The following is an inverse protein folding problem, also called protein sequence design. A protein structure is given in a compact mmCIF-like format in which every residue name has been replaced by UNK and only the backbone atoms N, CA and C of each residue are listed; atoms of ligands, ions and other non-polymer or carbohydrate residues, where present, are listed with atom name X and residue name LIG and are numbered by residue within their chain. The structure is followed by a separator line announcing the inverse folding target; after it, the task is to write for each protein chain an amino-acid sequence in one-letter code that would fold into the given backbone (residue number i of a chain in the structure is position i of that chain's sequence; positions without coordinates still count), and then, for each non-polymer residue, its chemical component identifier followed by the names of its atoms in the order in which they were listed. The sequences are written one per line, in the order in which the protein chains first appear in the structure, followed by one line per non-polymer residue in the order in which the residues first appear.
data_IF_941308673498
#
_entry.id   IF_941308673498
#
_cell.length_a   1.000
_cell.length_b   1.000
_cell.length_c   1.000
_cell.angle_alpha   90.00
_cell.angle_beta   90.00
_cell.angle_gamma   90.00
#
_symmetry.space_group_name_H-M   'P 1'
#
loop_
_entity.id
_entity.type
_entity.pdbx_description
1 polymer ?
#
# COMPACT_ATOMS: atom_id res chain seq x y z
N UNK A 1 22.64 -10.56 -8.13
CA UNK A 1 21.50 -10.04 -8.57
C UNK A 1 20.60 -10.85 -9.10
N UNK A 2 20.72 -12.20 -9.66
CA UNK A 2 19.56 -12.96 -10.18
C UNK A 2 18.51 -13.74 -9.30
N UNK A 3 19.21 -13.69 -7.47
CA UNK A 3 18.13 -14.16 -6.82
C UNK A 3 16.71 -13.54 -6.46
N UNK A 4 17.76 -12.16 -6.13
CA UNK A 4 16.75 -10.85 -5.54
C UNK A 4 15.17 -10.77 -6.47
N UNK A 5 15.20 -11.56 -7.90
CA UNK A 5 14.07 -10.66 -8.33
C UNK A 5 12.78 -11.77 -8.13
N UNK A 6 13.42 -13.05 -7.97
CA UNK A 6 13.13 -14.22 -7.67
C UNK A 6 11.63 -14.13 -6.34
N UNK A 7 12.23 -13.66 -4.81
CA UNK A 7 11.69 -13.42 -4.42
C UNK A 7 10.76 -11.86 -4.13
N UNK A 8 11.04 -10.83 -4.83
CA UNK A 8 10.05 -9.86 -5.53
C UNK A 8 8.92 -10.44 -6.21
N UNK A 9 9.01 -11.62 -6.79
CA UNK A 9 8.06 -12.38 -7.82
C UNK A 9 7.48 -13.07 -6.99
N UNK A 10 7.67 -14.08 -6.30
CA UNK A 10 6.85 -14.64 -4.79
C UNK A 10 5.98 -13.71 -3.78
N UNK A 11 6.16 -12.57 -3.79
CA UNK A 11 5.27 -11.52 -2.97
C UNK A 11 4.54 -11.17 -3.61
N UNK A 12 4.15 -11.08 -5.01
CA UNK A 12 3.25 -11.05 -5.64
C UNK A 12 1.91 -11.99 -5.82
N UNK A 13 1.81 -13.01 -5.36
CA UNK A 13 1.32 -14.29 -5.68
C UNK A 13 0.87 -14.75 -4.16
N UNK A 14 0.36 -13.69 -3.10
CA UNK A 14 -0.38 -14.03 -1.69
C UNK A 14 -1.58 -13.74 -2.41
N UNK A 15 -2.41 -14.40 -2.34
CA UNK A 15 -4.11 -14.74 -2.59
C UNK A 15 -4.19 -13.96 -1.99
N UNK A 16 -4.78 -12.85 -2.42
CA UNK A 16 -5.59 -11.54 -1.73
C UNK A 16 -6.87 -12.41 -0.96
N UNK A 17 -6.61 -12.83 0.33
CA UNK A 17 -7.72 -13.50 0.89
C UNK A 17 -9.18 -12.51 0.69
N UNK A 18 -9.87 -12.45 -0.23
CA UNK A 18 -11.36 -12.13 -0.17
C UNK A 18 -11.46 -12.65 1.01
N UNK A 19 -11.44 -11.76 2.17
CA UNK A 19 -12.53 -11.76 3.50
C UNK A 19 -13.64 -11.17 3.29
N UNK A 20 -14.40 -12.11 2.39
CA UNK A 20 -15.73 -12.59 2.58
C UNK A 20 -16.56 -11.72 3.86
N UNK A 21 -16.43 -10.64 4.40
CA UNK A 21 -17.43 -9.98 5.65
C UNK A 21 -18.45 -10.72 5.00
N UNK A 22 -18.74 -11.74 5.90
CA UNK A 22 -19.99 -12.77 6.13
C UNK A 22 -20.41 -11.44 7.13
N UNK A 23 -21.69 -11.08 6.49
CA UNK A 23 -22.38 -10.49 7.29
C UNK A 23 -23.00 -11.50 8.71
N UNK A 24 -23.26 -10.83 9.55
CA UNK A 24 -23.56 -11.53 10.69
C UNK A 24 -24.78 -12.10 10.11
N UNK A 25 -24.95 -13.03 10.61
CA UNK A 25 -26.22 -13.81 10.39
C UNK A 25 -27.37 -13.31 10.27
N UNK A 26 -28.50 -13.06 9.96
CA UNK A 26 -29.48 -12.03 9.70
C UNK A 26 -30.78 -13.40 10.25
N UNK A 27 -30.02 -13.56 11.48
CA UNK A 27 -30.93 -15.22 12.28
C UNK A 27 -32.00 -14.43 12.93
N UNK A 28 -33.19 -14.01 12.15
CA UNK A 28 -34.19 -13.95 12.76
C UNK A 28 -35.33 -13.61 11.57
N UNK A 29 -35.55 -15.37 11.08
CA UNK A 29 -37.20 -15.34 10.17
C UNK A 29 -38.23 -14.23 10.80
N UNK A 30 -38.69 -13.41 10.30
CA UNK A 30 -40.29 -12.80 10.72
C UNK A 30 -40.74 -13.49 11.26
N UNK A 31 -41.36 -13.50 12.37
CA UNK A 31 -42.42 -14.46 12.96
C UNK A 31 -43.52 -14.52 12.14
N UNK A 32 -43.88 -15.81 11.52
CA UNK A 32 -44.75 -16.36 10.98
C UNK A 32 -46.12 -15.15 11.07
N UNK A 33 -46.76 -14.61 10.53
CA UNK A 33 -48.16 -13.62 10.73
C UNK A 33 -48.71 -14.49 11.68
N UNK A 34 -49.69 -14.60 12.60
CA UNK A 34 -50.77 -15.37 13.36
C UNK A 34 -51.66 -15.17 12.47
N UNK A 35 -52.05 -16.19 11.90
CA UNK A 35 -53.23 -16.48 11.01
C UNK A 35 -54.55 -16.27 12.19
N UNK A 36 -55.06 -14.76 11.42
CA UNK A 36 -56.00 -14.48 12.39
C UNK A 36 -57.13 -14.94 11.57
N UNK A 37 -57.30 -16.00 12.27
CA UNK A 37 -58.59 -16.45 12.03
C UNK A 37 -59.58 -15.72 11.72
N UNK A 38 -60.52 -15.96 10.26
CA UNK A 38 -61.30 -14.68 10.07
C UNK A 38 -62.72 -14.79 10.22
N UNK A 39 -62.70 -13.96 11.57
CA UNK A 39 -63.56 -13.71 12.51
C UNK A 39 -64.19 -12.50 11.44
N UNK A 40 -65.17 -12.25 10.63
CA UNK A 40 -65.31 -11.57 10.46
C UNK A 40 -66.97 -10.85 10.44
N UNK A 41 -67.10 -11.47 11.87
CA UNK A 41 -67.97 -10.06 12.99
C UNK A 41 -67.28 -9.25 13.38
N UNK A 42 -67.67 -8.09 12.60
CA UNK A 42 -67.29 -6.83 13.53
C UNK A 42 -67.34 -6.32 14.53
N UNK A 43 -66.24 -6.53 15.62
CA UNK A 43 -66.60 -6.87 16.97
C UNK A 43 -67.57 -5.31 17.33
N UNK A 44 -67.94 -4.54 17.24
CA UNK A 44 -69.15 -3.44 17.07
C UNK A 44 -70.47 -3.95 16.56
N UNK A 45 -70.26 -5.36 16.30
CA UNK A 45 -72.00 -6.46 15.84
C UNK A 45 -72.41 -6.82 16.93
N UNK A 46 -71.35 -7.31 17.98
CA UNK A 46 -71.77 -7.99 18.90
C UNK A 46 -71.91 -7.39 20.11
N UNK A 47 -72.16 -5.87 20.28
CA UNK A 47 -72.69 -4.54 20.96
C UNK A 47 -74.23 -4.16 20.11
N UNK A 48 -74.49 -4.95 19.18
CA UNK A 48 -76.18 -4.66 18.36
C UNK A 48 -76.81 -5.53 19.28
N UNK A 49 -78.25 -4.95 19.49
CA UNK A 49 -79.12 -5.65 19.62
C UNK A 49 -79.57 -6.40 18.74
N UNK A 50 -79.97 -8.21 19.20
CA UNK A 50 -80.25 -8.82 18.16
C UNK A 50 -81.24 -8.78 16.85
N UNK A 51 -82.47 -7.74 18.13
CA UNK A 51 -83.67 -7.55 17.67
C UNK A 51 -83.81 -6.05 17.09
N UNK A 52 -84.55 -5.76 16.10
CA UNK A 52 -84.39 -4.48 15.20
C UNK A 52 -86.21 -4.02 14.94
N UNK A 53 -87.09 -4.84 15.94
CA UNK A 53 -88.57 -4.16 16.08
C UNK A 53 -88.84 -4.67 17.38
N UNK A 54 -89.56 -3.78 17.74
CA UNK A 54 -90.84 -3.67 19.29
C UNK A 54 -91.63 -4.71 19.00
N UNK A 55 -91.25 -5.75 20.04
CA UNK A 55 -92.93 -6.61 19.68
C UNK A 55 -93.62 -6.72 20.82
N UNK A 56 -93.39 -6.17 22.09
CA UNK A 56 -93.97 -5.96 23.42
C UNK A 56 -95.08 -4.70 23.02
N UNK A 57 -96.32 -4.84 23.34
CA UNK A 57 -97.09 -3.60 23.81
C UNK A 57 -97.15 -2.12 24.26
N UNK A 58 -95.91 -2.90 25.50
CA UNK A 58 -95.68 -1.82 26.61
C UNK A 58 -94.29 -1.25 25.99
N UNK A 59 -93.16 -1.85 25.09
CA UNK A 59 -92.31 -0.65 24.85
C UNK A 59 -93.10 -0.31 23.36
N UNK A 60 -94.08 -0.85 22.73
CA UNK A 60 -94.47 0.17 21.86
C UNK A 60 -95.22 1.29 22.65
N UNK A 61 -95.95 0.97 23.38
CA UNK A 61 -96.50 2.40 24.42
C UNK A 61 -95.58 3.62 24.41
N UNK A 62 -94.47 2.89 25.07
CA UNK A 62 -93.38 4.07 25.87
C UNK A 62 -92.75 4.59 24.79
N UNK A 63 -92.10 3.70 23.43
CA UNK A 63 -91.94 4.94 22.21
C UNK A 63 -92.90 5.64 21.70
N UNK A 64 -94.44 5.48 21.87
CA UNK A 64 -95.87 6.41 21.10
C UNK A 64 -95.70 7.04 22.11
N UNK A 65 -95.23 7.32 23.15
CA UNK A 65 -95.04 7.89 24.49
C UNK A 65 -93.83 9.49 24.10
N UNK A 66 -92.89 9.13 24.00
CA UNK A 66 -91.91 9.66 23.82
C UNK A 66 -92.14 10.42 21.96
N UNK A 67 -92.56 9.77 21.29
CA UNK A 67 -92.95 10.25 20.01
C UNK A 67 -93.91 11.44 19.55
N UNK A 68 -94.74 11.20 20.85
CA UNK A 68 -95.88 11.95 21.19
C UNK A 68 -95.54 13.49 21.53
N UNK A 69 -94.85 13.29 22.64
CA UNK A 69 -93.98 14.19 23.39
C UNK A 69 -93.11 15.02 22.90
N UNK A 70 -92.22 14.14 21.82
CA UNK A 70 -91.49 15.15 20.91
C UNK A 70 -92.33 15.81 19.92
N UNK A 71 -93.37 15.23 19.27
CA UNK A 71 -93.96 16.65 17.97
C UNK A 71 -95.13 17.41 19.23
N UNK A 72 -95.19 17.21 20.18
CA UNK A 72 -96.14 18.41 21.24
C UNK A 72 -95.00 19.17 21.10
N UNK A 73 -93.95 19.14 21.54
CA UNK A 73 -92.85 19.99 22.19
C UNK A 73 -92.72 20.75 20.91
N UNK A 74 -92.39 19.81 19.46
CA UNK A 74 -92.52 20.85 18.37
C UNK A 74 -93.23 21.72 17.87
N UNK A 75 -94.43 21.32 17.99
CA UNK A 75 -95.96 21.72 17.57
C UNK A 75 -95.62 23.27 18.68
N UNK A 76 -95.45 23.09 19.89
CA UNK A 76 -94.91 24.41 20.97
C UNK A 76 -94.38 25.35 20.67
N UNK A 77 -93.22 24.64 19.89
CA UNK A 77 -91.81 25.94 19.55
C UNK A 77 -92.60 26.51 18.48
N UNK A 78 -93.16 26.69 17.80
CA UNK A 78 -93.44 27.45 16.90
C UNK A 78 -95.05 28.45 17.23
N UNK A 79 -95.01 28.06 18.45
CA UNK A 79 -96.45 29.25 19.37
C UNK A 79 -96.14 30.61 18.80
N UNK A 80 -95.09 31.16 19.56
CA UNK A 80 -94.68 32.60 19.28
C UNK A 80 -94.94 33.10 17.85
N UNK A 81 -93.91 32.00 17.16
CA UNK A 81 -94.33 32.42 15.46
C UNK A 81 -95.31 32.94 14.91
N UNK A 82 -96.30 31.59 15.60
CA UNK A 82 -97.97 31.66 14.99
C UNK A 82 -98.44 33.24 15.86
N UNK A 83 -98.30 33.33 16.76
CA UNK A 83 -99.19 34.44 17.60
C UNK A 83 -98.40 35.85 17.35
N UNK A 84 -97.45 35.85 16.95
CA UNK A 84 -97.05 37.58 16.05
C UNK A 84 -97.81 37.77 14.98
N UNK A 85 -98.30 36.34 14.21
CA UNK A 85 -98.97 36.73 12.75
C UNK A 85 -99.83 35.99 12.36
N UNK A 86 -101.07 36.35 13.32
CA UNK A 86 -102.22 35.23 13.39
C UNK A 86 -103.26 35.52 12.20
N UNK A 87 -103.25 36.35 11.32
CA UNK A 87 -104.12 36.72 10.35
C UNK A 87 -103.61 35.76 9.00
N UNK A 88 -102.31 35.25 9.01
CA UNK A 88 -102.03 34.75 8.06
C UNK A 88 -102.32 33.50 8.07
N UNK A 89 -102.63 32.99 9.49
CA UNK A 89 -103.28 31.46 9.25
C UNK A 89 -104.47 31.46 9.57
N UNK A 90 -105.45 32.64 9.80
CA UNK A 90 -106.82 32.88 9.71
C UNK A 90 -107.53 31.88 8.95
N UNK A 91 -107.17 31.52 7.72
CA UNK A 91 -107.73 30.34 7.08
C UNK A 91 -107.87 29.15 7.07
N UNK A 92 -106.15 28.87 7.91
CA UNK A 92 -106.07 27.20 8.40
C UNK A 92 -106.46 26.64 9.44
N UNK A 93 -106.51 27.81 10.28
CA UNK A 93 -107.21 27.30 11.77
C UNK A 93 -108.42 27.39 12.00
N UNK A 94 -109.05 28.03 11.63
CA UNK A 94 -110.99 28.45 11.29
C UNK A 94 -111.15 28.94 12.56
N UNK A 95 -112.11 29.53 13.10
CA UNK A 95 -112.81 30.23 14.19
C UNK A 95 -112.05 30.14 15.23
N UNK A 96 -112.56 28.66 15.97
CA UNK A 96 -112.50 27.99 17.17
C UNK A 96 -110.60 28.24 17.66
N UNK A 97 -110.29 27.39 17.00
CA UNK A 97 -108.40 27.66 17.14
C UNK A 97 -107.96 28.96 16.90
N UNK A 98 -108.43 30.00 16.33
CA UNK A 98 -107.78 31.33 16.40
C UNK A 98 -108.19 31.70 17.50
N UNK A 99 -109.56 32.12 18.06
CA UNK A 99 -109.91 32.22 19.05
C UNK A 99 -108.65 31.79 20.32
N UNK A 100 -108.54 30.54 20.52
CA UNK A 100 -107.69 29.42 21.15
C UNK A 100 -106.60 30.35 21.29
N UNK A 101 -105.78 30.33 20.02
CA UNK A 101 -104.57 31.25 19.82
C UNK A 101 -104.61 32.77 20.63
N UNK A 102 -105.59 33.56 20.10
CA UNK A 102 -106.02 34.91 20.41
C UNK A 102 -106.18 34.77 22.41
N UNK A 103 -106.60 34.37 23.00
CA UNK A 103 -106.93 33.82 24.55
C UNK A 103 -105.53 33.58 24.99
N UNK A 104 -104.56 32.59 24.40
CA UNK A 104 -103.55 32.59 24.68
C UNK A 104 -102.42 33.57 24.79
N UNK A 105 -102.78 34.20 23.49
CA UNK A 105 -101.88 35.76 23.28
C UNK A 105 -101.68 36.42 24.25
N UNK A 106 -103.17 36.97 24.80
CA UNK A 106 -104.05 38.15 25.98
C UNK A 106 -103.21 37.11 26.95
N UNK A 107 -103.53 36.12 27.11
CA UNK A 107 -102.43 35.32 28.51
C UNK A 107 -101.56 35.22 28.66
N UNK A 108 -100.73 35.35 27.58
CA UNK A 108 -99.11 35.59 27.38
C UNK A 108 -98.49 37.16 27.72
N UNK A 109 -99.74 37.85 27.31
CA UNK A 109 -99.27 39.55 27.58
C UNK A 109 -99.26 39.68 29.02
N UNK A 110 -100.88 39.57 29.26
CA UNK A 110 -100.71 39.48 31.18
C UNK A 110 -99.57 39.41 31.41
N UNK A 111 -99.40 37.89 31.40
CA UNK A 111 -97.98 37.19 32.38
C UNK A 111 -96.72 37.87 31.88
N UNK A 112 -96.37 38.32 30.75
CA UNK A 112 -95.32 39.10 30.64
C UNK A 112 -95.29 40.71 31.60
N UNK A 113 -96.13 41.39 31.45
CA UNK A 113 -96.88 42.40 32.21
C UNK A 113 -96.76 42.42 33.64
N UNK A 114 -97.44 41.08 34.07
CA UNK A 114 -97.04 41.04 35.24
C UNK A 114 -96.05 40.75 35.86
N UNK A 115 -95.20 39.76 35.15
CA UNK A 115 -93.87 39.40 35.37
C UNK A 115 -92.86 40.61 35.38
N UNK A 116 -93.21 41.64 34.42
CA UNK A 116 -92.35 43.03 34.50
C UNK A 116 -92.65 43.39 35.45
N UNK A 117 -93.99 43.81 36.35
CA UNK A 117 -94.76 44.63 37.60
C UNK A 117 -93.83 44.23 38.52
N UNK A 118 -93.72 42.53 38.71
CA UNK A 118 -92.94 41.98 39.70
C UNK A 118 -91.51 41.91 39.56
N UNK A 119 -90.77 41.72 38.76
CA UNK A 119 -89.67 42.11 38.45
C UNK A 119 -89.20 43.68 38.96
N UNK A 120 -90.19 44.99 38.54
CA UNK A 120 -89.71 46.03 39.06
C UNK A 120 -90.15 45.80 40.47
N UNK A 121 -90.99 45.76 41.48
CA UNK A 121 -91.04 45.48 42.57
C UNK A 121 -90.20 44.23 43.45
N UNK A 122 -89.52 43.76 42.59
CA UNK A 122 -88.59 43.44 43.36
C UNK A 122 -87.07 44.02 43.52
N UNK A 123 -87.15 44.90 41.80
CA UNK A 123 -85.53 45.59 42.33
C UNK A 123 -86.11 46.68 42.77
N UNK A 124 -87.15 46.98 42.98
CA UNK A 124 -87.73 48.31 44.09
C UNK A 124 -87.31 48.39 45.32
N UNK A 125 -87.71 46.69 46.10
CA UNK A 125 -87.01 46.02 47.04
C UNK A 125 -85.82 46.24 47.54
N UNK A 126 -84.83 45.32 46.87
CA UNK A 126 -83.38 45.41 46.82
C UNK A 126 -82.40 46.60 46.77
N UNK A 127 -83.14 47.62 46.02
CA UNK A 127 -83.04 49.29 46.42
C UNK A 127 -83.13 49.88 47.48
N UNK A 128 -84.35 49.24 48.16
CA UNK A 128 -84.55 50.04 49.49
C UNK A 128 -83.61 48.95 50.30
N UNK A 129 -82.96 47.44 50.53
CA UNK A 129 -82.42 46.82 51.45
C UNK A 129 -81.03 46.96 50.90
N UNK A 130 -80.34 48.03 50.02
CA UNK A 130 -79.26 48.20 49.70
C UNK A 130 -78.38 48.65 50.56
N UNK A 131 -77.27 48.45 51.23
CA UNK A 131 -76.04 48.99 52.60
C UNK A 131 -75.49 50.33 52.14
N UNK A 132 -75.46 50.17 50.99
CA UNK A 132 -73.83 51.49 50.30
C UNK A 132 -74.79 52.89 49.92
N UNK A 133 -74.71 53.48 51.81
CA UNK A 133 -74.31 55.09 51.84
C UNK A 133 -74.61 55.44 53.28
N UNK A 134 -73.76 54.94 54.08
CA UNK A 134 -73.78 55.74 55.03
C UNK A 134 -72.78 56.05 55.86
N UNK A 135 -71.60 56.37 55.86
CA UNK A 135 -70.83 57.19 56.54
C UNK A 135 -70.83 58.89 57.15
N UNK A 136 -71.41 58.62 58.65
CA UNK A 136 -71.30 59.17 59.43
C UNK A 136 -72.99 60.88 59.69
N UNK A 137 -73.37 60.67 60.53
CA UNK A 137 -73.21 61.20 61.70
C UNK A 137 -74.44 61.45 62.94
N UNK A 138 -74.78 60.99 64.05
CA UNK A 138 -75.26 61.74 64.94
C UNK A 138 -76.99 61.19 64.70
N UNK A 139 -77.34 60.39 66.02
CA UNK A 139 -78.78 60.32 67.31
C UNK A 139 -79.44 61.08 66.65
N UNK A 140 -80.68 60.17 67.58
CA UNK A 140 -81.71 60.44 67.88
C UNK A 140 -83.10 59.69 67.26
N UNK A 141 -84.04 59.36 67.57
CA UNK A 141 -85.47 58.27 67.18
C UNK A 141 -85.49 58.77 66.25
N UNK A 142 -86.52 57.99 65.80
CA UNK A 142 -87.95 57.81 64.49
C UNK A 142 -88.01 56.19 64.64
N UNK A 143 -88.80 56.15 65.42
CA UNK A 143 -90.22 55.28 65.13
C UNK A 143 -90.96 55.59 64.13
N UNK A 144 -90.83 55.64 62.87
CA UNK A 144 -91.69 55.58 61.36
C UNK A 144 -91.58 54.46 60.81
N UNK A 145 -92.41 53.51 60.42
CA UNK A 145 -93.07 53.25 59.45
C UNK A 145 -92.61 51.90 59.50
N UNK A 146 -92.63 50.86 60.30
CA UNK A 146 -93.14 49.05 59.62
C UNK A 146 -94.23 49.14 58.35
N UNK A 147 -95.17 50.02 58.51
CA UNK A 147 -96.39 49.77 57.89
C UNK A 147 -96.47 49.77 56.18
N UNK A 148 -95.11 50.67 55.93
CA UNK A 148 -94.75 50.92 54.21
C UNK A 148 -93.95 49.55 53.69
N UNK A 149 -93.45 48.47 54.83
CA UNK A 149 -92.57 47.46 54.30
C UNK A 149 -93.67 46.14 54.45
N UNK A 150 -94.43 45.99 55.17
CA UNK A 150 -95.47 44.58 54.91
C UNK A 150 -95.87 45.25 53.81
N UNK A 151 -96.73 46.40 53.28
CA UNK A 151 -97.20 46.86 52.12
C UNK A 151 -96.52 46.40 51.23
N UNK A 152 -95.25 46.69 51.20
CA UNK A 152 -94.51 45.91 49.75
C UNK A 152 -94.21 44.29 49.64
N UNK A 153 -93.97 43.97 50.77
CA UNK A 153 -94.21 42.01 50.80
C UNK A 153 -95.51 41.91 50.44
N UNK A 154 -96.75 42.15 50.84
CA UNK A 154 -98.23 42.01 51.20
C UNK A 154 -98.78 42.21 49.44
N UNK A 155 -97.98 43.24 48.39
CA UNK A 155 -97.97 42.84 47.11
C UNK A 155 -97.11 42.22 46.36
N UNK A 156 -95.62 42.04 46.79
CA UNK A 156 -95.16 41.05 46.03
C UNK A 156 -95.70 39.51 46.05
N UNK A 157 -96.29 39.05 47.43
CA UNK A 157 -97.13 37.80 47.65
C UNK A 157 -98.01 38.03 46.74
N UNK A 158 -99.56 38.95 46.55
CA UNK A 158 -100.10 38.95 46.02
C UNK A 158 -100.14 38.78 44.21
N UNK A 159 -99.13 39.76 43.76
CA UNK A 159 -98.57 39.07 42.80
C UNK A 159 -98.17 38.00 42.22
N UNK A 160 -96.91 37.32 42.93
CA UNK A 160 -97.04 36.41 42.88
C UNK A 160 -98.09 35.28 42.66
N UNK A 161 -98.88 35.38 43.46
CA UNK A 161 -99.84 34.30 43.43
C UNK A 161 -100.95 34.92 42.50
N UNK A 162 -100.58 35.83 41.74
CA UNK A 162 -101.79 36.25 40.41
C UNK A 162 -100.86 35.60 39.19
N UNK A 163 -99.51 35.31 39.30
CA UNK A 163 -98.49 35.22 38.29
C UNK A 163 -98.58 33.21 38.14
N UNK A 164 -98.28 32.93 39.67
CA UNK A 164 -98.69 31.18 39.00
C UNK A 164 -100.09 30.94 38.88
N UNK A 165 -101.56 31.84 39.16
CA UNK A 165 -102.66 32.17 38.67
C UNK A 165 -102.64 31.82 37.21
N UNK A 166 -102.11 32.99 36.35
CA UNK A 166 -101.63 33.14 34.91
C UNK A 166 -100.60 31.93 34.12
N UNK A 167 -99.81 31.92 35.25
CA UNK A 167 -99.22 30.86 34.80
C UNK A 167 -99.92 29.79 34.09
N UNK A 168 -100.47 29.00 35.27
CA UNK A 168 -101.91 27.86 35.32
C UNK A 168 -102.74 28.39 34.20
N UNK A 169 -103.06 29.29 33.87
CA UNK A 169 -104.18 29.63 32.64
C UNK A 169 -103.16 29.36 31.40
N UNK A 170 -102.03 30.03 31.48
CA UNK A 170 -101.19 29.61 29.82
C UNK A 170 -100.93 28.60 29.84
N UNK A 171 -100.45 27.69 30.74
CA UNK A 171 -100.62 26.02 30.18
C UNK A 171 -102.07 25.80 29.92
N UNK A 172 -102.92 25.76 30.59
CA UNK A 172 -104.09 25.39 29.94
C UNK A 172 -104.33 25.74 28.32
N UNK A 173 -104.09 27.13 28.56
CA UNK A 173 -104.07 27.60 27.13
C UNK A 173 -103.60 27.19 25.75
N UNK A 174 -101.89 26.18 26.22
CA UNK A 174 -101.36 25.34 25.49
C UNK A 174 -101.30 24.46 25.11
N UNK A 175 -102.42 23.78 26.16
CA UNK A 175 -103.22 22.21 26.43
C UNK A 175 -104.16 22.43 25.45
N UNK A 176 -104.90 23.45 25.59
CA UNK A 176 -106.55 23.03 24.86
C UNK A 176 -105.68 23.85 23.03
N UNK A 177 -104.69 24.32 22.74
CA UNK A 177 -104.41 24.41 21.95
C UNK A 177 -103.84 22.77 21.28
N UNK A 178 -102.85 22.53 21.84
CA UNK A 178 -102.75 21.16 21.33
C UNK A 178 -103.30 20.05 21.05
N UNK A 179 -104.63 20.22 21.91
CA UNK A 179 -106.26 19.58 22.05
C UNK A 179 -106.50 19.77 20.43
N UNK A 180 -106.92 21.03 20.15
CA UNK A 180 -107.50 21.47 18.54
C UNK A 180 -106.60 20.81 17.92
N UNK A 181 -105.46 21.09 18.04
CA UNK A 181 -104.69 20.52 16.60
C UNK A 181 -104.50 19.14 16.75
N UNK A 182 -104.59 18.34 18.08
CA UNK A 182 -105.10 16.71 17.69
C UNK A 182 -106.23 16.55 16.93
N UNK A 183 -107.36 17.19 17.05
CA UNK A 183 -108.63 17.00 16.45
C UNK A 183 -108.74 17.69 14.75
N UNK A 184 -107.54 18.22 14.28
CA UNK A 184 -107.51 19.07 13.65
C UNK A 184 -105.97 18.88 12.45
N UNK A 185 -105.50 17.50 12.29
CA UNK A 185 -104.17 17.42 11.85
C UNK A 185 -103.58 17.75 10.48
N UNK A 186 -104.94 18.64 9.91
CA UNK A 186 -104.45 19.22 8.90
C UNK A 186 -103.53 20.70 9.17
N UNK A 187 -104.21 21.59 10.03
CA UNK A 187 -103.65 22.45 11.23
C UNK A 187 -102.51 22.22 11.81
N UNK A 188 -102.06 20.86 11.90
CA UNK A 188 -100.82 20.60 12.44
C UNK A 188 -99.81 20.19 12.04
N UNK A 189 -100.27 19.78 10.53
CA UNK A 189 -99.21 19.70 9.58
C UNK A 189 -98.61 20.64 9.20
N UNK A 190 -100.30 21.65 8.59
CA UNK A 190 -99.82 23.24 8.21
C UNK A 190 -98.71 23.59 9.03
N UNK A 191 -98.89 23.64 10.38
CA UNK A 191 -97.55 24.15 11.77
C UNK A 191 -96.35 23.43 11.02
N UNK A 192 -96.14 22.44 11.51
CA UNK A 192 -94.86 21.50 11.15
C UNK A 192 -94.24 22.44 9.55
N UNK A 193 -95.00 22.52 8.65
CA UNK A 193 -94.14 22.50 7.27
C UNK A 193 -93.70 24.41 7.66
N UNK A 194 -94.31 25.16 8.39
CA UNK A 194 -93.32 26.36 8.78
C UNK A 194 -91.69 26.17 8.81
N UNK A 195 -91.52 26.78 7.47
CA UNK A 195 -89.62 26.48 7.70
C UNK A 195 -89.20 28.08 8.59
N UNK A 196 -89.37 27.75 10.02
CA UNK A 196 -89.22 29.34 10.85
C UNK A 196 -88.15 28.11 11.87
N UNK A 197 -87.22 29.38 11.41
CA UNK A 197 -85.87 29.15 12.55
C UNK A 197 -86.30 28.97 14.30
N UNK A 198 -85.77 27.94 15.19
CA UNK A 198 -86.64 27.95 16.04
C UNK A 198 -85.54 28.36 17.20
N UNK A 199 -85.82 28.55 18.09
CA UNK A 199 -84.96 29.41 19.72
C UNK A 199 -83.82 28.07 19.41
N UNK A 200 -82.57 28.21 19.37
CA UNK A 200 -81.31 27.41 20.14
C UNK A 200 -81.70 26.10 21.15
N UNK A 201 -82.28 27.10 22.05
CA UNK A 201 -82.60 26.25 23.66
C UNK A 201 -83.54 25.09 23.04
N UNK A 202 -84.92 25.00 22.38
CA UNK A 202 -85.59 24.39 21.93
C UNK A 202 -85.01 23.50 20.97
N UNK A 203 -84.10 23.91 19.72
CA UNK A 203 -83.19 23.13 18.71
C UNK A 203 -82.34 21.64 19.71
N UNK A 204 -82.02 22.10 21.12
CA UNK A 204 -81.10 21.40 21.82
C UNK A 204 -81.93 20.58 22.57
N UNK A 205 -83.03 20.76 23.15
CA UNK A 205 -84.07 20.05 23.59
C UNK A 205 -84.70 19.18 22.39
N UNK A 206 -84.61 19.40 21.33
CA UNK A 206 -85.29 18.13 20.16
C UNK A 206 -84.50 17.51 20.24
N UNK A 207 -83.07 17.79 19.72
CA UNK A 207 -81.91 16.91 19.62
C UNK A 207 -81.73 16.18 20.89
N UNK A 208 -82.13 16.04 21.94
CA UNK A 208 -81.67 15.17 23.20
C UNK A 208 -82.91 14.69 23.11
N UNK A 209 -84.56 14.44 23.00
CA UNK A 209 -85.33 13.74 22.73
C UNK A 209 -85.05 12.76 21.66
N UNK A 210 -84.31 13.55 20.18
CA UNK A 210 -84.35 12.61 19.37
C UNK A 210 -82.89 11.00 20.10
N UNK A 211 -82.09 12.07 20.52
CA UNK A 211 -80.88 11.30 21.34
C UNK A 211 -81.64 9.88 22.01
N UNK A 212 -82.36 10.26 22.72
CA UNK A 212 -83.04 9.68 24.16
C UNK A 212 -83.72 8.80 23.56
N UNK A 213 -84.71 8.85 22.09
CA UNK A 213 -85.52 8.10 21.56
C UNK A 213 -84.61 6.95 21.10
N UNK A 214 -83.46 7.38 20.92
CA UNK A 214 -82.55 6.35 20.12
C UNK A 214 -81.82 4.99 21.34
N UNK A 215 -81.21 6.03 22.40
CA UNK A 215 -81.06 5.46 23.37
C UNK A 215 -82.02 4.32 24.06
N UNK A 216 -83.29 4.63 23.95
CA UNK A 216 -84.32 3.57 24.39
C UNK A 216 -85.04 3.21 23.93
N UNK A 217 -84.94 3.36 22.52
CA UNK A 217 -85.19 1.66 21.39
C UNK A 217 -84.29 1.07 21.25
N UNK A 218 -82.46 1.41 21.61
CA UNK A 218 -81.97 0.18 21.66
C UNK A 218 -81.75 -0.46 23.02
N UNK A 219 -82.07 -0.24 24.29
CA UNK A 219 -82.41 -0.43 25.50
C UNK A 219 -83.46 -1.71 25.63
N UNK A 220 -84.96 -1.28 25.27
CA UNK A 220 -85.73 -1.39 24.03
C UNK A 220 -85.85 -3.27 23.87
N UNK A 221 -84.85 -2.64 22.91
CA UNK A 221 -84.65 -4.17 21.78
C UNK A 221 -83.45 -5.05 22.15
N UNK A 222 -82.81 -4.59 23.45
CA UNK A 222 -82.03 -5.51 23.88
C UNK A 222 -82.22 -6.19 25.09
N UNK A 223 -82.28 -7.30 25.27
CA UNK A 223 -82.61 -8.61 26.05
C UNK A 223 -81.55 -8.60 27.03
N UNK A 224 -82.27 -8.77 28.48
CA UNK A 224 -81.29 -9.04 29.21
C UNK A 224 -80.03 -9.63 29.38
N UNK A 225 -80.05 -10.96 28.58
CA UNK A 225 -78.82 -12.05 28.29
C UNK A 225 -78.01 -11.25 27.75
N UNK A 226 -78.47 -10.35 26.20
CA UNK A 226 -77.58 -9.89 25.68
C UNK A 226 -76.91 -9.05 25.81
N UNK A 227 -77.62 -7.71 27.07
CA UNK A 227 -76.61 -6.98 27.87
C UNK A 227 -75.62 -7.09 28.80
N UNK A 228 -75.76 -8.58 29.17
CA UNK A 228 -74.85 -9.76 30.10
C UNK A 228 -73.91 -9.87 28.85
N UNK A 229 -74.17 -10.45 27.77
CA UNK A 229 -73.53 -10.60 27.12
C UNK A 229 -72.66 -9.96 26.20
N UNK A 230 -72.76 -8.44 26.28
CA UNK A 230 -72.15 -7.37 26.09
C UNK A 230 -71.59 -7.08 27.02
N UNK A 231 -71.78 -7.12 28.62
CA UNK A 231 -70.77 -6.67 29.51
C UNK A 231 -69.69 -7.64 29.51
N UNK A 232 -69.71 -9.04 29.55
CA UNK A 232 -68.82 -9.69 29.59
C UNK A 232 -67.86 -9.33 28.56
N UNK A 233 -68.16 -9.27 27.58
CA UNK A 233 -67.64 -9.23 25.92
C UNK A 233 -66.93 -7.62 26.28
N UNK A 234 -67.22 -6.52 26.57
CA UNK A 234 -66.40 -6.00 27.05
C UNK A 234 -65.58 -5.86 27.55
N UNK A 235 -65.94 -6.73 29.02
CA UNK A 235 -64.83 -6.61 29.98
C UNK A 235 -63.27 -7.65 29.76
N UNK A 236 -63.81 -8.70 28.59
CA UNK A 236 -63.01 -9.64 28.32
C UNK A 236 -61.78 -8.62 27.60
N UNK A 237 -62.31 -7.95 26.11
CA UNK A 237 -61.49 -7.18 25.51
C UNK A 237 -60.92 -6.49 26.41
N UNK A 238 -61.26 -5.07 27.30
CA UNK A 238 -60.64 -4.53 28.12
C UNK A 238 -59.25 -5.29 29.02
N UNK A 239 -59.50 -6.81 28.89
CA UNK A 239 -58.76 -7.74 30.01
C UNK A 239 -57.79 -7.80 28.59
N UNK A 240 -57.90 -7.91 27.67
CA UNK A 240 -57.01 -8.64 26.68
C UNK A 240 -56.24 -7.23 26.40
N UNK A 241 -56.79 -5.81 25.95
CA UNK A 241 -56.13 -4.99 26.03
C UNK A 241 -54.91 -4.20 26.98
N UNK A 242 -55.27 -4.64 28.24
CA UNK A 242 -54.56 -4.43 29.29
C UNK A 242 -53.01 -5.21 29.30
N UNK A 243 -53.32 -6.52 29.15
CA UNK A 243 -52.29 -8.13 28.46
C UNK A 243 -51.77 -7.39 27.42
N UNK A 244 -52.23 -6.96 26.17
CA UNK A 244 -51.52 -6.47 25.01
C UNK A 244 -50.12 -5.97 25.72
N UNK A 245 -51.29 -4.20 26.31
CA UNK A 245 -50.26 -3.37 26.63
C UNK A 245 -49.61 -3.46 27.64
N UNK A 246 -49.19 -4.13 28.72
CA UNK A 246 -48.04 -4.41 29.54
C UNK A 246 -47.42 -5.46 28.67
N UNK A 247 -47.26 -6.31 27.81
CA UNK A 247 -46.69 -7.43 26.59
C UNK A 247 -46.06 -6.15 25.83
N UNK A 248 -47.19 -5.01 25.16
CA UNK A 248 -46.29 -4.25 24.28
C UNK A 248 -45.41 -3.36 25.04
N UNK A 249 -44.85 -2.78 26.13
CA UNK A 249 -43.97 -2.52 27.42
C UNK A 249 -43.06 -3.13 27.49
N UNK A 250 -43.15 -4.07 27.71
CA UNK A 250 -41.77 -5.17 27.87
C UNK A 250 -40.98 -5.29 26.58
N UNK A 251 -41.94 -5.82 25.64
CA UNK A 251 -40.91 -6.14 24.29
C UNK A 251 -40.26 -4.50 23.33
N UNK A 252 -41.03 -3.30 23.96
CA UNK A 252 -40.67 -2.33 23.81
C UNK A 252 -39.03 -1.75 24.62
N UNK A 253 -39.30 -2.11 26.07
CA UNK A 253 -38.35 -1.91 26.78
C UNK A 253 -37.00 -2.91 26.59
N UNK A 254 -37.60 -4.51 25.98
CA UNK A 254 -36.31 -5.79 25.51
C UNK A 254 -35.60 -4.58 24.10
N UNK A 255 -36.48 -4.64 23.14
CA UNK A 255 -36.03 -3.46 22.11
C UNK A 255 -35.43 -2.16 22.46
N UNK A 256 -35.40 -1.59 23.44
CA UNK A 256 -34.26 -0.03 23.34
C UNK A 256 -33.70 -1.03 24.05
N UNK A 257 -33.24 -2.08 25.00
CA UNK A 257 -31.70 -2.62 25.92
C UNK A 257 -31.13 -2.97 24.74
N UNK A 258 -31.81 -3.72 23.48
CA UNK A 258 -31.06 -4.06 22.66
C UNK A 258 -30.14 -3.23 21.63
N UNK A 259 -31.07 -2.26 21.50
CA UNK A 259 -30.89 -1.11 20.57
C UNK A 259 -29.73 -0.26 21.37
N UNK A 260 -29.36 0.22 22.75
CA UNK A 260 -28.23 0.52 23.23
C UNK A 260 -27.32 -0.24 23.33
N UNK A 261 -27.51 -1.60 23.27
CA UNK A 261 -26.33 -2.96 23.65
C UNK A 261 -25.69 -2.54 21.90
N UNK A 262 -26.71 -2.59 21.21
CA UNK A 262 -25.85 -2.56 19.79
C UNK A 262 -25.06 -1.01 19.77
N UNK A 263 -25.78 -0.07 20.04
CA UNK A 263 -24.82 0.93 19.95
C UNK A 263 -23.84 1.50 20.23
N UNK A 264 -23.81 0.84 21.86
CA UNK A 264 -22.51 0.52 22.40
C UNK A 264 -21.51 -0.34 22.07
N UNK A 265 -21.85 -1.16 21.46
CA UNK A 265 -20.97 -2.10 20.92
C UNK A 265 -20.40 -1.48 19.56
N UNK A 266 -21.20 -1.16 18.56
CA UNK A 266 -20.81 0.10 17.74
C UNK A 266 -19.75 1.18 18.02
N UNK A 267 -20.00 1.81 18.61
CA UNK A 267 -19.38 2.73 19.25
C UNK A 267 -17.82 2.32 19.60
N UNK A 268 -17.37 0.89 20.39
CA UNK A 268 -16.65 0.48 20.69
C UNK A 268 -15.19 -0.12 19.68
N UNK A 269 -16.47 -0.54 18.50
CA UNK A 269 -15.80 -1.07 17.15
C UNK A 269 -15.01 0.25 16.35
N UNK A 270 -15.89 1.65 16.48
CA UNK A 270 -15.39 2.60 15.84
C UNK A 270 -14.40 3.55 16.62
N UNK A 271 -14.21 3.08 17.80
CA UNK A 271 -13.14 3.39 18.84
C UNK A 271 -11.54 2.75 18.63
N UNK A 272 -11.86 1.08 18.29
CA UNK A 272 -10.75 0.48 17.91
C UNK A 272 -10.35 0.70 16.47
N UNK A 273 -11.60 0.81 15.47
CA UNK A 273 -11.26 1.49 13.68
C UNK A 273 -10.06 2.28 13.93
N UNK A 274 -10.86 4.01 14.24
CA UNK A 274 -9.82 5.06 14.94
C UNK A 274 -8.24 4.93 15.49
N UNK A 275 -8.29 3.95 16.37
CA UNK A 275 -6.97 3.99 16.72
C UNK A 275 -5.38 2.94 15.92
N UNK A 276 -6.27 1.68 15.28
CA UNK A 276 -5.93 1.42 14.14
C UNK A 276 -5.55 2.13 12.94
N UNK A 277 -6.46 2.68 12.30
CA UNK A 277 -6.17 3.94 11.79
C UNK A 277 -5.23 4.65 11.74
N UNK A 278 -4.90 5.26 12.95
CA UNK A 278 -3.63 6.36 13.62
C UNK A 278 -2.74 5.67 13.68
N UNK A 279 -2.31 4.14 13.89
CA UNK A 279 -1.72 3.19 13.96
C UNK A 279 -0.88 2.98 12.66
N UNK A 280 -1.60 2.75 11.78
CA UNK A 280 -1.70 2.04 10.21
C UNK A 280 -0.89 3.56 9.64
N UNK A 281 -1.15 4.77 10.17
CA UNK A 281 -1.19 5.99 9.39
C UNK A 281 0.54 6.59 9.94
N UNK A 282 0.96 6.01 11.08
CA UNK A 282 1.86 6.51 11.88
C UNK A 282 2.93 5.27 11.55
N UNK A 283 2.50 4.21 11.07
CA UNK A 283 3.48 3.07 10.76
C UNK A 283 3.88 3.25 9.33
N UNK A 284 3.24 3.89 8.43
CA UNK A 284 3.16 4.57 6.95
C UNK A 284 4.27 5.45 7.16
N UNK A 285 4.07 6.53 8.00
CA UNK A 285 4.91 7.43 8.17
C UNK A 285 6.28 7.05 8.13
N UNK A 286 6.50 6.59 9.84
CA UNK A 286 7.95 6.04 9.86
C UNK A 286 8.60 5.03 9.02
N UNK A 287 7.83 4.13 8.59
CA UNK A 287 8.14 3.60 7.60
C UNK A 287 8.75 3.84 6.17
N UNK A 288 8.04 5.29 5.23
CA UNK A 288 8.23 5.77 4.49
C UNK A 288 9.41 7.07 4.83
N UNK A 289 9.84 7.72 5.91
CA UNK A 289 11.04 8.26 6.20
C UNK A 289 12.02 7.13 6.38
N UNK A 290 12.33 6.16 6.99
CA UNK A 290 12.92 5.27 7.20
C UNK A 290 13.39 4.67 6.06
N UNK A 291 12.56 3.87 5.02
CA UNK A 291 12.97 4.00 3.77
C UNK A 291 13.52 4.99 3.00
N UNK A 292 13.41 6.25 3.12
CA UNK A 292 13.92 7.62 2.62
C UNK A 292 14.91 7.61 3.21
N UNK A 293 15.24 7.78 4.32
CA UNK A 293 16.76 7.49 4.33
C UNK A 293 17.67 6.70 4.48
N UNK A 294 17.07 5.37 4.85
CA UNK A 294 17.96 4.17 4.20
C UNK A 294 18.87 4.12 2.79
N UNK A 295 17.78 4.22 1.88
CA UNK A 295 17.87 4.60 0.43
C UNK A 295 18.87 5.76 0.11
N UNK A 296 18.88 6.78 1.10
CA UNK A 296 19.79 7.92 0.50
C UNK A 296 21.17 7.80 0.92
N UNK A 297 21.01 7.30 2.35
CA UNK A 297 22.29 6.89 2.91
C UNK A 297 22.98 5.77 2.05
N UNK A 298 22.37 4.72 1.33
CA UNK A 298 22.95 3.65 0.32
C UNK A 298 23.78 4.36 -0.75
N UNK A 299 22.88 5.19 -1.28
CA UNK A 299 23.37 6.24 -2.35
C UNK A 299 24.28 6.98 -2.20
N UNK A 300 24.76 7.57 -1.12
CA UNK A 300 25.47 8.55 -0.63
C UNK A 300 26.63 7.59 -0.50
N UNK A 301 26.74 6.13 0.48
CA UNK A 301 27.93 5.28 0.17
C UNK A 301 28.10 4.90 -0.96
N UNK A 302 27.31 4.65 -1.75
CA UNK A 302 27.71 4.08 -3.12
C UNK A 302 27.98 4.87 -4.00
N UNK A 303 28.10 6.22 -4.28
CA UNK A 303 28.77 7.14 -4.74
C UNK A 303 30.54 7.43 -4.34
N UNK A 304 30.07 7.48 -2.85
CA UNK A 304 31.43 7.75 -2.42
C UNK A 304 32.79 6.17 -2.74
N UNK A 305 32.46 5.09 -2.57
CA UNK A 305 32.63 3.80 -3.39
C UNK A 305 33.00 3.75 -4.56
N UNK A 306 32.50 4.26 -5.63
CA UNK A 306 32.61 4.48 -6.59
C UNK A 306 33.71 5.40 -7.01
N UNK A 307 33.58 6.68 -6.60
CA UNK A 307 34.69 7.67 -6.72
C UNK A 307 36.47 6.85 -6.16
N UNK A 308 36.23 6.39 -5.34
CA UNK A 308 37.11 5.72 -4.41
C UNK A 308 38.07 4.87 -5.43
N UNK A 309 37.11 4.13 -5.93
CA UNK A 309 37.39 2.98 -6.99
C UNK A 309 37.53 3.49 -8.04
N UNK A 310 36.99 3.94 -8.73
CA UNK A 310 37.52 4.94 -9.90
C UNK A 310 38.82 5.74 -9.56
N UNK A 311 39.08 6.69 -8.59
CA UNK A 311 40.30 7.28 -7.67
C UNK A 311 41.85 6.06 -8.03
N UNK A 312 41.06 4.57 -7.46
CA UNK A 312 42.15 3.99 -7.56
C UNK A 312 42.59 3.17 -8.94
N UNK A 313 41.28 2.93 -9.50
CA UNK A 313 41.52 3.06 -11.32
C UNK A 313 42.43 3.61 -11.69
N UNK A 314 42.78 5.30 -11.69
CA UNK A 314 43.51 6.11 -12.54
C UNK A 314 44.71 5.58 -11.84
N UNK A 315 44.97 5.32 -10.35
CA UNK A 315 46.39 5.38 -9.77
C UNK A 315 47.25 4.20 -10.88
N UNK A 316 46.25 2.98 -10.67
CA UNK A 316 46.78 2.06 -11.13
C UNK A 316 46.68 1.87 -12.76
N UNK A 317 45.93 2.38 -13.32
CA UNK A 317 46.45 2.96 -14.90
C UNK A 317 47.33 3.81 -15.16
N UNK A 318 47.68 4.74 -14.35
CA UNK A 318 48.80 5.24 -14.60
C UNK A 318 50.13 4.53 -13.87
N UNK A 319 50.15 3.62 -13.04
CA UNK A 319 51.11 2.88 -12.50
C UNK A 319 51.36 1.67 -13.56
N UNK A 320 50.57 0.99 -14.51
CA UNK A 320 50.80 0.22 -15.53
C UNK A 320 51.87 1.07 -16.50
N UNK A 321 50.76 2.32 -17.10
CA UNK A 321 51.54 2.86 -18.15
C UNK A 321 52.98 3.44 -17.90
N UNK A 322 53.06 4.14 -16.64
CA UNK A 322 54.62 4.28 -16.18
C UNK A 322 55.86 3.10 -16.33
N UNK A 323 54.62 1.92 -15.83
CA UNK A 323 55.79 0.56 -16.12
C UNK A 323 55.92 0.10 -17.33
N UNK A 324 55.27 0.11 -18.21
CA UNK A 324 55.40 0.08 -19.60
C UNK A 324 56.06 1.23 -20.30
N UNK A 325 56.46 2.41 -20.14
CA UNK A 325 57.32 3.36 -20.92
C UNK A 325 58.86 2.76 -19.97
N UNK A 326 58.56 2.65 -18.83
CA UNK A 326 60.03 1.76 -17.88
C UNK A 326 60.42 0.45 -19.02
N UNK A 327 59.50 -0.53 -19.14
CA UNK A 327 60.14 -1.55 -19.99
C UNK A 327 60.99 -0.98 -21.50
N UNK A 328 59.60 -0.16 -22.20
CA UNK A 328 59.84 0.17 -23.51
C UNK A 328 61.33 0.77 -23.18
N UNK A 329 61.64 1.76 -22.75
CA UNK A 329 63.63 2.16 -22.13
C UNK A 329 64.39 1.33 -22.25
N UNK A 330 63.91 0.33 -20.89
CA UNK A 330 64.76 -0.90 -20.72
C UNK A 330 65.08 -2.23 -21.86
N UNK A 331 64.14 -1.65 -22.93
CA UNK A 331 64.52 -2.79 -24.19
C UNK A 331 65.38 -2.05 -25.42
N UNK A 332 65.06 -0.74 -25.15
CA UNK A 332 65.99 0.27 -25.74
C UNK A 332 67.65 0.05 -25.55
N UNK A 333 67.33 0.48 -24.13
CA UNK A 333 69.08 0.45 -23.72
C UNK A 333 69.58 -1.11 -23.97
N UNK A 334 68.82 -2.27 -23.44
CA UNK A 334 69.88 -3.43 -23.94
C UNK A 334 69.73 -3.64 -25.16
N UNK A 335 68.94 -3.27 -26.64
CA UNK A 335 69.00 -3.03 -27.74
C UNK A 335 70.38 -2.46 -28.13
N UNK A 336 70.40 -1.31 -27.50
CA UNK A 336 71.64 -0.62 -27.93
C UNK A 336 72.98 -1.04 -27.33
N UNK A 337 72.83 -1.48 -25.94
CA UNK A 337 73.88 -2.12 -25.73
C UNK A 337 74.70 -3.08 -26.40
N UNK A 338 73.42 -4.35 -26.83
CA UNK A 338 73.91 -5.76 -27.46
C UNK A 338 74.23 -5.09 -28.88
N UNK A 339 73.86 -4.19 -29.51
CA UNK A 339 74.66 -3.25 -30.66
C UNK A 339 75.89 -3.17 -30.66
N UNK A 340 76.17 -2.76 -29.58
CA UNK A 340 77.49 -1.61 -29.68
C UNK A 340 78.39 -2.87 -28.94
N UNK A 341 77.77 -4.08 -28.17
CA UNK A 341 78.64 -5.32 -27.83
C UNK A 341 79.26 -6.02 -29.41
N UNK A 342 78.31 -6.30 -30.23
CA UNK A 342 78.06 -6.44 -31.32
C UNK A 342 79.19 -5.95 -32.73
N UNK A 343 78.84 -4.53 -32.44
CA UNK A 343 80.13 -3.93 -33.05
C UNK A 343 81.55 -4.46 -32.53
N UNK A 344 81.84 -3.95 -31.30
CA UNK A 344 82.85 -4.26 -30.40
C UNK A 344 83.27 -6.10 -30.93
N UNK A 345 82.54 -6.64 -30.56
CA UNK A 345 82.75 -8.24 -30.57
C UNK A 345 83.52 -7.82 -32.65
N UNK A 346 82.57 -7.49 -33.58
CA UNK A 346 82.94 -7.59 -35.07
C UNK A 346 84.32 -6.89 -35.42
N UNK A 347 84.40 -5.93 -34.45
CA UNK A 347 85.84 -5.20 -34.14
C UNK A 347 87.49 -5.87 -34.27
N UNK A 348 86.80 -6.55 -33.22
CA UNK A 348 87.75 -7.32 -32.51
C UNK A 348 88.13 -8.77 -33.61
N UNK A 349 86.65 -9.10 -34.12
CA UNK A 349 87.07 -10.44 -34.91
C UNK A 349 87.86 -9.54 -36.24
N UNK A 350 87.23 -8.78 -36.75
CA UNK A 350 88.55 -8.44 -37.86
C UNK A 350 89.89 -8.00 -37.64
N UNK A 351 89.92 -7.31 -36.47
CA UNK A 351 91.69 -7.11 -36.00
C UNK A 351 92.38 -8.88 -35.91
N UNK A 352 91.60 -10.17 -35.62
CA UNK A 352 91.85 -11.13 -35.15
C UNK A 352 92.27 -12.21 -36.47
N UNK A 353 91.26 -11.76 -37.42
CA UNK A 353 91.44 -12.16 -38.99
C UNK A 353 92.44 -11.36 -39.89
N UNK A 354 92.38 -9.99 -38.84
CA UNK A 354 94.21 -9.34 -39.70
C UNK A 354 95.51 -9.59 -39.55
N UNK A 355 95.45 -10.10 -37.97
CA UNK A 355 96.39 -10.70 -37.14
C UNK A 355 96.98 -11.87 -38.18
N UNK A 356 95.71 -13.09 -38.29
CA UNK A 356 95.88 -14.07 -39.04
C UNK A 356 96.45 -14.49 -40.92
N UNK A 357 96.01 -13.49 -41.26
CA UNK A 357 96.21 -13.14 -42.37
C UNK A 357 97.66 -13.01 -42.92
N UNK A 358 98.29 -11.56 -41.85
CA UNK A 358 99.20 -11.83 -41.64
C UNK A 358 100.27 -12.46 -41.09
N UNK A 359 100.50 -13.33 -39.93
CA UNK A 359 100.71 -14.42 -40.08
C UNK A 359 101.24 -15.30 -41.11
N UNK A 360 99.66 -15.61 -41.48
CA UNK A 360 99.71 -16.93 -42.73
C UNK A 360 100.87 -16.55 -43.85
N UNK A 361 100.94 -15.09 -44.34
CA UNK A 361 101.62 -14.64 -45.18
C UNK A 361 103.47 -14.55 -45.07
N UNK A 362 103.94 -13.91 -43.77
CA UNK A 362 104.94 -13.84 -43.01
C UNK A 362 105.37 -15.67 -42.82
N UNK A 363 104.76 -16.41 -42.24
CA UNK A 363 105.22 -17.88 -42.82
C UNK A 363 105.07 -18.43 -43.53
N UNK A 364 104.43 -18.01 -44.59
CA UNK A 364 104.32 -18.17 -45.98
C UNK A 364 105.76 -17.62 -47.18
N UNK A 365 105.92 -16.51 -46.98
CA UNK A 365 107.04 -15.94 -47.10
C UNK A 365 108.18 -16.83 -46.56
N UNK A 366 108.60 -16.82 -45.29
CA UNK A 366 109.34 -18.14 -44.38
C UNK A 366 110.03 -19.22 -45.25
N UNK A 367 108.58 -19.58 -45.31
CA UNK A 367 108.62 -20.93 -45.94
C UNK A 367 109.18 -21.38 -47.44
N UNK A 368 108.32 -19.95 -47.88
CA UNK A 368 109.16 -19.91 -49.35
C UNK A 368 110.87 -19.56 -49.25
N UNK A 369 111.59 -18.39 -48.19
CA UNK A 369 112.80 -18.28 -48.33
C UNK A 369 113.46 -19.91 -47.60
N UNK A 370 112.83 -20.54 -46.83
CA UNK A 370 112.91 -22.09 -46.38
C UNK A 370 113.58 -22.84 -47.60
N UNK A 371 112.35 -23.02 -48.36
CA UNK A 371 112.35 -23.67 -49.55
C UNK A 371 113.70 -23.52 -50.40
N UNK A 372 113.37 -21.88 -50.68
CA UNK A 372 114.70 -21.34 -51.78
C UNK A 372 116.72 -21.96 -51.03
N UNK A 373 116.43 -21.60 -49.57
CA UNK A 373 117.91 -22.27 -49.07
C UNK A 373 118.22 -23.46 -49.01
N UNK A 374 116.87 -24.42 -48.99
CA UNK A 374 117.10 -25.79 -49.11
C UNK A 374 117.24 -26.25 -50.36
N UNK A 375 116.60 -26.06 -51.31
CA UNK A 375 117.40 -26.13 -52.97
C UNK A 375 118.13 -25.93 -53.13
N UNK A 376 119.06 -24.16 -52.60
CA UNK A 376 120.39 -23.86 -53.07
C UNK A 376 121.26 -25.03 -52.28
N UNK A 377 121.15 -25.16 -50.97
CA UNK A 377 121.68 -26.13 -50.31
C UNK A 377 121.85 -27.44 -50.51
N UNK A 378 120.66 -28.01 -51.26
CA UNK A 378 120.68 -29.67 -51.64
C UNK A 378 121.49 -29.46 -53.14
N UNK A 379 121.66 -28.29 -53.54
CA UNK A 379 122.61 -28.10 -55.10
C UNK A 379 123.97 -28.10 -54.58
N UNK A 380 124.11 -27.37 -53.94
CA UNK A 380 125.44 -26.97 -53.38
C UNK A 380 126.59 -28.40 -52.59
N UNK A 381 125.37 -28.82 -51.96
CA UNK A 381 125.77 -30.11 -51.48
C UNK A 381 125.76 -31.32 -52.53
N UNK A 382 124.76 -31.21 -54.06
CA UNK A 382 125.35 -31.89 -54.87
C UNK A 382 127.08 -31.72 -55.26
N UNK A 383 126.81 -30.32 -55.82
CA UNK A 383 128.09 -30.32 -56.28
C UNK A 383 129.46 -30.38 -55.43
N UNK A 384 129.15 -29.82 -53.94
CA UNK A 384 130.25 -30.42 -53.04
C UNK A 384 130.88 -31.71 -53.19
N UNK A 385 129.79 -32.56 -53.14
CA UNK A 385 129.97 -34.16 -53.35
C UNK A 385 130.74 -34.54 -54.58
N UNK A 386 130.32 -34.38 -55.95
CA UNK A 386 130.72 -34.51 -57.10
C UNK A 386 132.38 -33.42 -57.10
N UNK A 387 132.69 -32.55 -56.43
CA UNK A 387 134.14 -32.15 -56.10
C UNK A 387 134.99 -33.25 -55.19
N UNK A 388 134.28 -33.70 -54.12
CA UNK A 388 134.50 -34.72 -53.08
C UNK A 388 135.11 -35.61 -54.16
N UNK A 389 134.15 -36.31 -55.30
CA UNK A 389 134.44 -36.99 -55.74
C UNK A 389 135.29 -37.17 -56.86
N UNK A 390 135.20 -36.05 -57.31
CA UNK A 390 136.73 -34.98 -58.15
C UNK A 390 138.18 -35.22 -57.64
N UNK A 391 138.31 -34.90 -56.08
CA UNK A 391 139.19 -34.90 -55.13
C UNK A 391 139.86 -36.14 -54.89
N UNK A 392 139.32 -36.90 -54.39
CA UNK A 392 139.34 -38.36 -54.08
C UNK A 392 139.76 -39.36 -55.21
N UNK A 393 139.39 -39.22 -57.01
CA UNK A 393 140.14 -39.59 -57.77
C UNK A 393 141.39 -38.70 -58.29
N UNK A 394 141.58 -37.37 -58.17
CA UNK A 394 142.82 -36.72 -58.33
C UNK A 394 143.59 -37.30 -56.94
N UNK A 395 143.43 -37.72 -55.97
CA UNK A 395 144.24 -37.94 -54.83
C UNK A 395 144.87 -39.02 -54.98
N UNK A 396 143.40 -40.37 -55.69
CA UNK A 396 144.34 -41.61 -56.44
C UNK A 396 145.36 -41.55 -57.57
N UNK A 397 144.85 -40.46 -58.42
CA UNK A 397 146.08 -39.89 -59.54
C UNK A 397 147.51 -39.71 -59.17
N UNK A 398 147.13 -38.96 -57.76
CA UNK A 398 148.61 -38.16 -57.37
C UNK A 398 149.08 -39.07 -56.10
N UNK A 399 148.24 -40.09 -55.65
CA UNK A 399 148.97 -41.04 -55.02
C UNK A 399 149.63 -42.49 -55.98
N UNK A 400 148.89 -42.85 -57.19
CA UNK A 400 149.91 -43.43 -58.59
C UNK A 400 150.89 -42.71 -58.60
N UNK A 401 150.77 -41.74 -59.19
CA UNK A 401 152.25 -40.79 -59.79
C UNK A 401 153.07 -40.55 -58.46
N UNK A 402 153.12 -40.18 -57.13
CA UNK A 402 153.98 -40.38 -55.92
C UNK A 402 154.55 -41.41 -56.37
N UNK A 403 153.83 -42.71 -55.98
CA UNK A 403 153.95 -43.79 -55.87
C UNK A 403 154.96 -43.95 -57.00
N UNK A 404 154.58 -43.83 -57.93
CA UNK A 404 155.38 -44.37 -59.60
C UNK A 404 156.64 -43.30 -60.06
N UNK A 405 157.09 -42.47 -58.92
CA UNK A 405 158.38 -41.59 -59.03
C UNK A 405 158.59 -42.00 -57.97
N UNK A 406 158.32 -42.78 -56.80
CA UNK A 406 159.00 -43.54 -55.80
C UNK A 406 159.88 -44.86 -56.15
N UNK A 407 159.24 -45.71 -56.88
CA UNK A 407 159.66 -46.92 -57.93
C UNK A 407 160.71 -46.64 -58.73
N UNK A 408 160.42 -45.82 -59.45
CA UNK A 408 161.26 -44.83 -60.58
C UNK A 408 163.21 -44.39 -59.73
N UNK A 409 162.66 -43.86 -58.82
CA UNK A 409 163.97 -43.32 -57.38
C UNK A 409 164.59 -44.41 -57.21
N UNK A 410 163.66 -45.42 -56.77
CA UNK A 410 164.55 -46.82 -56.21
C UNK A 410 165.45 -47.74 -57.46
N UNK A 411 164.52 -47.49 -58.80
CA UNK A 411 164.92 -48.30 -59.49
C UNK A 411 166.84 -47.44 -60.26
N UNK A 412 166.58 -46.56 -59.71
CA UNK A 412 168.20 -45.54 -59.94
C UNK A 412 168.97 -45.44 -59.16
N UNK A 413 168.21 -45.81 -57.95
CA UNK A 413 169.81 -46.30 -56.62
C UNK A 413 169.98 -47.87 -56.74
N UNK A 414 169.03 -49.00 -57.42
CA UNK A 414 169.56 -50.33 -57.59
C UNK A 414 170.54 -49.78 -58.67
N UNK A 415 170.23 -49.42 -59.58
CA UNK A 415 171.64 -50.09 -61.05
C UNK A 415 172.42 -49.05 -60.48
N UNK A 416 172.39 -47.82 -59.76
CA UNK A 416 173.92 -47.35 -59.23
C UNK A 416 174.91 -48.19 -58.31
N UNK A 417 173.92 -49.17 -57.40
CA UNK A 417 174.68 -50.00 -56.38
C UNK A 417 175.24 -50.93 -57.14
N UNK A 418 175.01 -51.40 -58.50
CA UNK A 418 175.37 -52.76 -59.37
C UNK A 418 176.52 -52.12 -59.90
N UNK A 419 176.06 -50.90 -60.73
CA UNK A 419 177.96 -50.71 -61.16
C UNK A 419 178.68 -50.09 -60.14
N UNK A 420 178.42 -49.92 -58.96
CA UNK A 420 179.32 -49.50 -58.02
C UNK A 420 180.67 -50.93 -57.51
N UNK A 421 179.54 -51.80 -57.53
CA UNK A 421 179.90 -53.61 -57.45
C UNK A 421 181.00 -53.44 -58.08
N UNK A 422 180.14 -53.58 -59.50
CA UNK A 422 180.98 -54.00 -60.89
C UNK A 422 182.65 -53.34 -60.51
N UNK A 423 182.54 -51.73 -60.38
CA UNK A 423 184.03 -51.09 -60.38
C UNK A 423 185.20 -51.84 -59.38
N UNK A 424 184.36 -51.77 -57.72
CA UNK A 424 184.79 -52.48 -56.76
C UNK A 424 185.55 -53.76 -57.04
N UNK A 425 185.11 -54.77 -57.80
CA UNK A 425 185.60 -55.66 -58.45
C UNK A 425 186.68 -56.21 -59.40
N UNK A 426 186.77 -55.17 -60.50
CA UNK A 426 187.63 -55.03 -61.34
C UNK A 426 188.73 -54.48 -60.44
N UNK A 427 188.69 -53.59 -60.07
CA UNK A 427 190.12 -52.59 -58.87
C UNK A 427 190.80 -53.92 -58.14
N UNK A 428 190.38 -54.67 -57.57
CA UNK A 428 190.53 -55.63 -56.55
C UNK A 428 191.50 -56.66 -57.30
N UNK A 429 191.08 -57.10 -58.45
CA UNK A 429 191.97 -58.00 -59.40
C UNK A 429 193.19 -57.64 -59.70
N UNK A 430 192.95 -56.18 -60.62
CA UNK A 430 194.23 -55.26 -60.75
C UNK A 430 195.30 -55.05 -59.83
N UNK A 431 194.66 -54.44 -58.75
CA UNK A 431 195.16 -54.84 -57.37
C UNK A 431 196.22 -56.00 -56.95
N UNK A 432 196.53 -56.72 -56.98
CA UNK A 432 196.84 -58.34 -56.51
C UNK A 432 197.68 -58.66 -57.58
N UNK A 433 197.30 -58.58 -58.88
CA UNK A 433 198.01 -58.90 -59.86
C UNK A 433 199.30 -57.96 -60.04
N UNK A 434 199.03 -57.00 -60.18
CA UNK A 434 200.56 -55.87 -59.62
C UNK A 434 201.30 -56.39 -58.66
N UNK A 435 200.46 -56.84 -57.29
CA UNK A 435 201.61 -56.62 -55.76
C UNK A 435 202.51 -58.28 -56.11
N UNK A 436 201.89 -58.83 -56.91
CA UNK A 436 202.62 -60.46 -57.23
C UNK A 436 203.58 -60.30 -58.07
N UNK A 437 203.74 -59.46 -59.13
CA UNK A 437 204.78 -59.36 -60.10
C UNK A 437 205.97 -58.77 -59.38
N UNK A 438 205.66 -57.63 -58.22
CA UNK A 438 206.90 -56.84 -57.75
C UNK A 438 207.73 -57.75 -56.30
N UNK A 439 207.12 -58.84 -55.96
CA UNK A 439 207.47 -59.62 -55.01
C UNK A 439 208.76 -60.51 -55.36
N UNK A 440 208.38 -61.16 -56.48
CA UNK A 440 209.58 -61.93 -56.70
C UNK A 440 211.26 -61.58 -57.34
N UNK A 441 211.44 -60.62 -57.62
CA UNK A 441 212.47 -60.06 -57.61
C UNK A 441 214.07 -59.28 -57.32
N UNK A 442 213.84 -59.62 -55.15
CA UNK A 442 215.09 -59.16 -54.77
C UNK A 442 215.79 -59.87 -53.62
N UNK A 443 216.81 -61.24 -53.92
CA UNK A 443 217.78 -61.31 -52.90
C UNK A 443 218.54 -62.31 -53.68
N UNK A 444 220.06 -61.58 -54.23
CA UNK A 444 221.10 -61.99 -53.91
C UNK A 444 221.35 -62.87 -52.57
N UNK A 445 222.18 -64.19 -52.99
CA UNK A 445 222.81 -65.03 -51.46
C UNK A 445 221.58 -65.28 -50.32
N UNK A 446 220.44 -65.78 -50.38
CA UNK A 446 220.71 -67.26 -51.68
C UNK A 446 219.32 -66.63 -52.37
N UNK A 447 219.98 -66.23 -53.47
CA UNK A 447 221.03 -65.89 -55.11
C UNK A 447 219.79 -65.06 -56.17
N UNK A 448 220.21 -64.04 -56.25
CA UNK A 448 220.04 -62.67 -57.78
C UNK A 448 219.90 -61.66 -57.30
N UNK A 449 220.72 -60.84 -57.70
CA UNK A 449 220.78 -59.06 -57.70
C UNK A 449 219.68 -57.96 -58.17
N UNK A 450 218.78 -57.24 -57.99
CA UNK A 450 219.53 -55.77 -59.17
C UNK A 450 217.82 -54.71 -58.76
N UNK A 451 217.99 -53.62 -58.26
CA UNK A 451 217.46 -52.58 -58.34
C UNK A 451 216.28 -51.85 -59.59
N UNK A 452 215.82 -50.83 -58.57
CA UNK A 452 215.20 -49.51 -59.32
C UNK A 452 213.50 -49.45 -59.93
N UNK A 453 212.46 -48.42 -59.68
CA UNK A 453 212.48 -47.05 -59.75
C UNK A 453 210.68 -46.16 -59.90
N UNK A 454 211.02 -45.39 -58.92
CA UNK A 454 209.73 -44.12 -59.23
C UNK A 454 208.45 -44.01 -59.77
N UNK A 455 208.07 -43.17 -58.76
CA UNK A 455 207.00 -42.01 -59.55
C UNK A 455 205.16 -42.65 -59.63
N UNK A 456 204.02 -41.81 -59.16
CA UNK A 456 204.37 -40.37 -59.68
C UNK A 456 202.76 -39.40 -59.25
N UNK A 457 202.73 -38.26 -58.26
CA UNK A 457 201.19 -37.59 -58.19
C UNK A 457 199.98 -38.31 -58.28
#
# INVERSE_FOLDING_TARGET
MATSVVELQQLSNQETIHMRLQAPGRATSPPKPFKKGKIKLDPLRALEPARKKLTTVEAQRVMAVLEDTRKRIELVSYLPFIIDDLDRFSVMFGSDLLELFRTHKATQESYNELRASLGDLLDRKERADSPAGSQRRGSAASVRSNASVTSVDDKIDSSTRHLQLVEKQLRHSVKNILRSLATNPGAARAIQELKVERPQHVSTMMQALSELRDIIMEKLLTTPVEEQEKKQYLTQVTHQERQNAVLIEQLEGELNVALEDKDAEVKKKNDVIRRLQADLHQIEKFSDEHIKRTKSEAEKQESADQKNSEGKQAKLQQEVSTLRTQLQNLISEHKESEQNLRGKKFKLETEVENWIQRYDTDMGDRQSQFEEMDTRYTEEKKQLHELEERFTTLETEYKQIQEERRIAREKREAAEREMQMMIKGATTIQAFWRSYKVRKALKSKKKGKGKGKKGKK
#
